data_IF_374137231749
#
_entry.id   IF_374137231749
#
_cell.length_a   1.000
_cell.length_b   1.000
_cell.length_c   1.000
_cell.angle_alpha   90.00
_cell.angle_beta   90.00
_cell.angle_gamma   90.00
#
_symmetry.space_group_name_H-M   'P 1'
#
loop_
_entity.id
_entity.type
_entity.pdbx_description
1 polymer ?
#
# COMPACT_ATOMS: atom_id res chain seq x y z
N UNK A 1 15.00 -7.56 -9.80
CA UNK A 1 14.43 -8.84 -9.12
C UNK A 1 13.25 -8.76 -8.74
N UNK A 2 12.06 -9.81 -9.18
CA UNK A 2 10.80 -9.86 -8.26
C UNK A 2 10.59 -10.65 -7.70
N UNK A 3 10.53 -10.27 -6.51
CA UNK A 3 10.11 -11.53 -4.84
C UNK A 3 9.24 -12.12 -4.80
N UNK A 4 8.05 -11.81 -5.58
CA UNK A 4 6.83 -12.56 -5.65
C UNK A 4 6.82 -13.22 -7.32
N UNK A 5 6.15 -14.51 -7.47
CA UNK A 5 5.90 -15.46 -8.88
C UNK A 5 4.16 -13.63 -9.65
N UNK A 6 4.76 -13.68 -10.61
CA UNK A 6 3.70 -13.20 -11.07
C UNK A 6 2.44 -13.69 -10.74
N UNK A 7 1.83 -14.45 -10.82
CA UNK A 7 0.13 -14.60 -10.00
C UNK A 7 0.34 -14.30 -8.49
N UNK A 8 0.95 -14.97 -7.90
CA UNK A 8 0.89 -13.89 -6.26
C UNK A 8 0.97 -12.55 -6.29
N UNK A 9 1.57 -11.95 -7.31
CA UNK A 9 1.97 -10.62 -7.45
C UNK A 9 0.56 -9.78 -7.68
N UNK A 10 -0.59 -10.72 -8.67
CA UNK A 10 -1.08 -10.10 -9.45
C UNK A 10 -2.52 -10.14 -8.25
N UNK A 11 -2.59 -11.39 -7.44
CA UNK A 11 -3.41 -11.65 -6.32
C UNK A 11 -3.14 -10.54 -5.21
N UNK A 12 -1.54 -10.22 -4.68
CA UNK A 12 -1.62 -9.22 -4.16
C UNK A 12 -2.42 -7.68 -4.53
N UNK A 13 -2.24 -7.25 -5.80
CA UNK A 13 -2.43 -6.37 -6.37
C UNK A 13 -3.86 -6.39 -6.34
N UNK A 14 -4.71 -7.36 -6.46
CA UNK A 14 -6.34 -7.41 -6.41
C UNK A 14 -6.88 -7.31 -5.22
N UNK A 15 -6.26 -7.73 -4.17
CA UNK A 15 -6.60 -7.31 -2.63
C UNK A 15 -6.05 -5.99 -2.00
N UNK A 16 -5.36 -5.66 -2.62
CA UNK A 16 -5.15 -4.20 -2.01
C UNK A 16 -5.64 -3.03 -2.95
N UNK A 17 -6.70 -3.21 -4.04
CA UNK A 17 -7.52 -2.71 -5.06
C UNK A 17 -8.81 -2.73 -4.14
N UNK A 18 -8.83 -4.30 -3.27
CA UNK A 18 -10.38 -4.25 -2.64
C UNK A 18 -10.47 -3.87 -1.64
N UNK A 19 -9.15 -4.32 -0.69
CA UNK A 19 -9.19 -3.34 0.47
C UNK A 19 -9.28 -1.31 0.49
N UNK A 20 -8.89 -0.59 -0.64
CA UNK A 20 -8.74 0.68 -1.08
C UNK A 20 -10.46 0.57 -1.56
N UNK A 21 -11.56 0.09 -1.51
CA UNK A 21 -12.63 0.20 -2.06
C UNK A 21 -13.16 0.41 -0.85
N UNK A 22 -13.35 -0.63 0.78
CA UNK A 22 -13.35 -0.20 1.71
C UNK A 22 -13.14 0.73 2.75
N UNK A 23 -12.61 1.95 1.62
CA UNK A 23 -12.53 3.24 2.54
C UNK A 23 -10.93 3.09 3.23
N UNK A 24 -10.06 1.59 3.61
CA UNK A 24 -9.12 1.54 4.64
C UNK A 24 -8.06 1.58 4.15
N UNK A 25 -7.06 2.72 4.08
CA UNK A 25 -5.98 2.86 3.33
C UNK A 25 -4.70 2.06 3.83
N UNK A 26 -4.25 1.04 3.01
CA UNK A 26 -3.37 -0.17 3.30
C UNK A 26 -2.11 0.68 3.88
N UNK A 27 -1.19 1.21 4.76
CA UNK A 27 0.17 2.09 4.43
C UNK A 27 1.11 1.27 3.62
N UNK A 28 2.00 1.90 2.92
CA UNK A 28 2.74 1.30 2.13
C UNK A 28 3.97 0.28 2.80
N UNK A 29 4.22 0.75 4.37
CA UNK A 29 5.33 -0.35 4.76
C UNK A 29 4.90 -1.50 5.08
N UNK A 30 2.87 -1.92 5.55
CA UNK A 30 2.51 -3.32 5.36
C UNK A 30 2.85 -4.11 4.28
N UNK A 31 3.07 -3.19 2.79
CA UNK A 31 3.24 -4.57 1.90
C UNK A 31 4.61 -5.15 1.69
N UNK A 32 5.65 -5.00 2.10
CA UNK A 32 6.39 -5.97 1.90
C UNK A 32 6.04 -7.32 3.06
N UNK A 33 5.49 -7.03 4.28
CA UNK A 33 5.36 -7.94 5.28
C UNK A 33 3.82 -8.59 4.56
N UNK A 34 3.35 -8.38 3.96
CA UNK A 34 1.63 -8.87 3.06
C UNK A 34 2.63 -9.86 2.20
N UNK A 35 3.23 -9.10 1.36
CA UNK A 35 4.41 -9.94 0.71
C UNK A 35 5.15 -11.43 0.90
N UNK A 36 5.71 -10.96 2.03
CA UNK A 36 6.30 -12.43 2.90
C UNK A 36 5.45 -13.66 3.01
N UNK A 37 4.62 -12.80 3.64
CA UNK A 37 3.37 -13.92 4.00
C UNK A 37 2.41 -14.52 3.06
N UNK A 38 2.45 -14.32 1.83
CA UNK A 38 1.73 -14.92 0.44
C UNK A 38 3.18 -15.37 -0.20
N UNK A 39 4.75 -15.43 -0.14
CA UNK A 39 5.39 -15.87 -0.59
C UNK A 39 5.39 -17.11 0.39
N UNK A 40 5.78 -17.23 1.57
CA UNK A 40 5.74 -17.98 2.63
C UNK A 40 4.89 -19.45 2.74
N UNK A 41 3.03 -18.73 2.79
CA UNK A 41 2.32 -19.56 3.37
C UNK A 41 2.50 -20.84 2.72
N UNK A 42 2.65 -21.21 1.40
CA UNK A 42 2.57 -22.57 0.34
C UNK A 42 3.98 -22.51 -0.21
N UNK A 43 4.90 -22.07 0.09
CA UNK A 43 6.52 -22.30 -0.82
C UNK A 43 7.25 -23.81 -0.11
N UNK A 44 7.13 -24.47 -0.73
CA UNK A 44 8.44 -25.11 -0.85
C UNK A 44 9.99 -24.71 -0.68
N UNK A 45 10.28 -23.69 -1.63
CA UNK A 45 11.59 -22.91 -0.92
C UNK A 45 10.65 -21.50 -0.34
N UNK A 46 10.62 -21.59 1.09
CA UNK A 46 10.35 -20.68 1.59
C UNK A 46 11.52 -19.46 1.82
N UNK A 47 10.95 -18.38 1.39
CA UNK A 47 12.13 -17.01 1.47
C UNK A 47 12.50 -16.91 3.14
N UNK A 48 13.70 -16.71 3.80
CA UNK A 48 13.94 -16.78 5.03
C UNK A 48 14.13 -15.26 5.48
N UNK A 49 14.10 -14.13 4.31
CA UNK A 49 14.18 -13.03 4.75
C UNK A 49 12.56 -11.90 4.14
N UNK A 50 12.45 -10.97 4.47
CA UNK A 50 11.45 -10.13 4.28
C UNK A 50 11.77 -9.45 2.41
N UNK A 51 11.15 -8.67 1.75
CA UNK A 51 11.62 -8.13 0.75
C UNK A 51 12.32 -6.81 1.12
N UNK A 52 13.45 -6.73 0.15
CA UNK A 52 14.35 -5.49 0.49
C UNK A 52 13.76 -4.09 0.31
N UNK A 53 14.44 -2.83 1.34
CA UNK A 53 14.38 -1.84 1.74
C UNK A 53 13.48 -1.21 0.09
N UNK A 54 13.84 -1.24 -1.43
CA UNK A 54 13.57 -0.85 -1.79
C UNK A 54 12.40 -1.35 -2.79
N UNK A 55 11.82 -2.81 -2.39
CA UNK A 55 11.39 -3.16 -3.14
C UNK A 55 9.53 -2.79 -3.24
N UNK A 56 8.97 -1.95 -2.02
CA UNK A 56 7.97 -1.05 -2.14
C UNK A 56 7.78 -0.15 -3.07
N UNK A 57 8.74 0.43 -3.63
CA UNK A 57 9.31 1.25 -4.44
C UNK A 57 8.93 0.60 -5.42
N UNK A 58 9.71 -0.01 -6.06
CA UNK A 58 9.67 -0.77 -7.34
C UNK A 58 8.40 -1.56 -7.85
N UNK A 59 7.56 -2.09 -6.56
CA UNK A 59 6.50 -2.94 -6.94
C UNK A 59 5.56 -1.84 -6.96
N UNK A 60 5.16 -0.84 -6.52
CA UNK A 60 4.40 0.74 -7.00
C UNK A 60 4.80 0.78 -8.46
N UNK A 61 5.90 1.32 -8.72
CA UNK A 61 6.34 1.49 -10.42
C UNK A 61 5.73 0.68 -11.39
N UNK A 62 5.89 -1.00 -11.08
CA UNK A 62 5.38 -2.10 -11.55
C UNK A 62 3.53 -1.49 -12.00
N UNK A 63 3.06 -1.06 -10.85
CA UNK A 63 1.52 -1.37 -11.06
C UNK A 63 0.96 0.41 -10.65
N UNK A 64 1.02 1.03 -11.57
CA UNK A 64 0.23 2.47 -11.58
C UNK A 64 -1.48 2.46 -11.22
N UNK A 65 -2.23 1.20 -11.07
CA UNK A 65 -3.42 1.28 -10.81
C UNK A 65 -3.09 1.25 -9.20
N UNK A 66 -2.20 1.47 -8.49
CA UNK A 66 -2.60 1.27 -6.94
C UNK A 66 -1.67 3.25 -6.49
N UNK A 67 -0.96 3.73 -7.55
CA UNK A 67 -0.63 5.49 -7.38
C UNK A 67 -2.54 6.09 -7.14
N UNK A 68 -3.24 5.57 -7.85
CA UNK A 68 -4.35 6.67 -8.29
C UNK A 68 -5.41 6.40 -6.89
N UNK A 69 -5.19 5.45 -5.80
CA UNK A 69 -6.08 5.51 -4.57
C UNK A 69 -5.18 5.74 -3.42
N UNK A 70 -3.51 6.48 -3.56
CA UNK A 70 -3.29 7.24 -2.11
C UNK A 70 -3.68 8.18 -1.92
N UNK A 71 -4.46 8.53 -0.83
CA UNK A 71 -5.05 9.91 -0.47
C UNK A 71 -3.73 10.64 -0.13
N UNK A 72 -3.85 11.11 -0.89
CA UNK A 72 -3.34 12.67 -1.02
C UNK A 72 -3.22 13.06 0.63
N UNK A 73 -2.58 13.40 1.67
CA UNK A 73 -2.61 14.05 2.87
C UNK A 73 -3.64 15.03 2.39
N UNK A 74 -4.77 15.19 3.20
CA UNK A 74 -5.86 16.78 2.82
C UNK A 74 -4.84 17.61 3.03
N UNK A 75 -5.08 18.32 2.00
CA UNK A 75 -4.27 20.08 2.24
C UNK A 75 -4.38 20.67 3.40
N UNK A 76 -3.05 20.93 4.30
CA UNK A 76 -2.89 21.58 5.24
C UNK A 76 -3.74 22.77 5.27
N UNK A 77 -3.74 23.36 4.18
CA UNK A 77 -4.73 24.91 3.94
C UNK A 77 -6.28 24.63 4.67
N UNK A 78 -6.57 23.23 4.55
CA UNK A 78 -8.46 23.58 5.30
C UNK A 78 -8.41 23.59 6.75
N UNK A 79 -7.12 23.61 7.77
CA UNK A 79 -7.32 23.64 8.86
C UNK A 79 -7.50 24.97 9.55
N UNK A 80 -6.29 25.85 8.34
CA UNK A 80 -6.63 27.42 9.11
C UNK A 80 -7.63 28.14 9.07
N UNK A 81 -8.23 27.74 7.53
CA UNK A 81 -9.32 28.91 7.08
C UNK A 81 -10.72 28.08 7.47
N UNK A 82 -11.06 27.23 8.25
CA UNK A 82 -12.40 26.91 8.67
C UNK A 82 -12.61 26.98 9.87
N UNK A 83 -11.67 27.88 10.69
CA UNK A 83 -11.68 27.81 12.59
C UNK A 83 -12.39 28.86 12.79
N UNK A 84 -11.41 30.06 12.07
CA UNK A 84 -12.09 31.36 12.25
C UNK A 84 -13.61 31.81 12.50
N UNK A 85 -13.79 31.25 11.46
CA UNK A 85 -15.37 31.80 11.57
C UNK A 85 -16.63 30.78 12.62
N UNK A 86 -15.82 29.48 12.79
CA UNK A 86 -16.76 29.24 14.01
C UNK A 86 -16.70 29.03 15.28
N UNK A 87 -16.01 30.15 15.59
CA UNK A 87 -15.59 31.01 17.23
C UNK A 87 -16.10 31.97 17.26
N UNK A 88 -17.64 31.80 17.01
CA UNK A 88 -18.08 33.12 17.68
C UNK A 88 -18.13 33.29 19.26
N UNK A 89 -17.75 33.44 19.83
CA UNK A 89 -18.17 34.28 21.24
C UNK A 89 -19.49 35.09 21.66
#
# INVERSE_FOLDING_TARGET
QQYLTLPKEKALVVFILRIGIFRTPIRVKYIPTLAFYIASRRATKRPSKPPKKNWPQAFHHRHPQLKSRSNRLMPWERHDNSIYDKVVH
#
